data_IF_471734863332
#
_entry.id   IF_471734863332
#
_cell.length_a   1.000
_cell.length_b   1.000
_cell.length_c   1.000
_cell.angle_alpha   90.00
_cell.angle_beta   90.00
_cell.angle_gamma   90.00
#
_symmetry.space_group_name_H-M   'P 1'
#
loop_
_entity.id
_entity.type
_entity.pdbx_description
1 polymer ?
#
# COMPACT_ATOMS: atom_id res chain seq x y z
N UNK A 1 16.16 -15.89 -30.93
CA UNK A 1 15.69 -16.98 -30.21
C UNK A 1 14.54 -16.32 -29.77
N UNK A 2 13.53 -17.30 -29.78
CA UNK A 2 12.35 -17.18 -29.03
C UNK A 2 12.71 -17.06 -27.46
N UNK A 3 12.66 -16.60 -26.53
CA UNK A 3 12.90 -17.02 -24.83
C UNK A 3 11.70 -18.29 -24.51
N UNK A 4 12.11 -19.02 -24.13
CA UNK A 4 10.90 -20.03 -23.99
C UNK A 4 10.15 -19.43 -22.78
N UNK A 5 8.76 -19.65 -22.46
CA UNK A 5 7.92 -18.84 -21.81
C UNK A 5 8.05 -19.48 -20.09
N UNK A 6 8.73 -21.14 -20.26
CA UNK A 6 9.40 -21.14 -18.98
C UNK A 6 10.50 -20.65 -18.38
N UNK A 7 11.39 -19.87 -18.71
CA UNK A 7 12.54 -19.44 -18.62
C UNK A 7 11.87 -17.72 -18.42
N UNK A 8 11.18 -17.26 -18.89
CA UNK A 8 10.51 -15.79 -18.76
C UNK A 8 9.63 -15.87 -17.21
N UNK A 9 9.27 -17.33 -16.92
CA UNK A 9 8.13 -17.45 -15.70
C UNK A 9 8.94 -17.76 -14.49
N UNK A 10 10.38 -18.27 -15.05
CA UNK A 10 11.60 -18.49 -13.85
C UNK A 10 11.71 -17.55 -13.26
N UNK A 11 12.07 -16.29 -14.40
CA UNK A 11 12.38 -14.87 -14.06
C UNK A 11 11.80 -14.18 -13.49
N UNK A 12 10.09 -14.22 -13.88
CA UNK A 12 9.23 -13.68 -12.67
C UNK A 12 8.89 -14.30 -11.50
N UNK A 13 8.95 -15.64 -11.27
CA UNK A 13 9.43 -16.07 -10.05
C UNK A 13 10.47 -15.62 -8.95
N UNK A 14 11.64 -15.60 -9.96
CA UNK A 14 12.65 -15.01 -9.37
C UNK A 14 13.06 -13.54 -8.62
N UNK A 15 12.29 -13.21 -9.56
CA UNK A 15 11.65 -11.07 -9.24
C UNK A 15 10.93 -11.14 -8.27
N UNK A 16 9.97 -12.15 -7.89
CA UNK A 16 8.75 -11.88 -7.05
C UNK A 16 9.47 -11.48 -5.44
N UNK A 17 10.96 -12.01 -4.61
CA UNK A 17 11.50 -11.51 -3.94
C UNK A 17 11.72 -10.38 -3.66
N UNK A 18 12.83 -9.66 -4.54
CA UNK A 18 12.81 -8.59 -4.36
C UNK A 18 11.88 -7.46 -4.30
N UNK A 19 10.98 -7.87 -5.97
CA UNK A 19 9.42 -6.92 -6.05
C UNK A 19 9.10 -7.16 -4.81
N UNK A 20 8.34 -8.23 -3.71
CA UNK A 20 7.72 -7.97 -2.41
C UNK A 20 8.90 -6.73 -1.67
N UNK A 21 9.82 -7.17 -1.60
CA UNK A 21 10.47 -5.96 -0.46
C UNK A 21 10.46 -4.67 -1.10
N UNK A 22 10.44 -4.25 -2.49
CA UNK A 22 10.36 -2.96 -2.67
C UNK A 22 9.06 -2.78 -2.43
N UNK A 23 7.93 -3.02 -2.95
CA UNK A 23 6.39 -3.19 -2.55
C UNK A 23 5.95 -2.85 -1.38
N UNK A 24 6.38 -3.38 -0.14
CA UNK A 24 6.84 -3.94 0.91
C UNK A 24 7.33 -2.28 1.25
N UNK A 25 8.59 -1.79 1.17
CA UNK A 25 8.81 -0.50 1.34
C UNK A 25 7.94 0.81 0.43
N UNK A 26 7.14 0.83 -0.36
CA UNK A 26 6.80 1.84 -1.42
C UNK A 26 5.26 2.08 -0.36
N UNK A 27 4.29 0.89 0.26
CA UNK A 27 3.42 0.81 1.18
C UNK A 27 3.98 1.32 2.24
N UNK A 28 5.11 1.05 2.73
CA UNK A 28 5.23 1.75 4.17
C UNK A 28 5.21 3.04 4.12
N UNK A 29 5.85 3.54 2.98
CA UNK A 29 6.24 4.93 3.12
C UNK A 29 4.66 5.54 2.24
N UNK A 30 3.64 4.84 1.71
CA UNK A 30 2.15 5.37 1.35
C UNK A 30 1.74 5.39 2.59
N UNK A 31 1.62 4.44 3.68
CA UNK A 31 0.81 4.06 4.86
C UNK A 31 1.42 5.61 5.63
N UNK A 32 2.84 5.77 6.01
CA UNK A 32 3.54 6.56 6.69
C UNK A 32 3.18 7.99 6.20
N UNK A 33 2.88 8.44 4.64
CA UNK A 33 2.37 9.40 4.34
C UNK A 33 1.08 9.71 4.46
N UNK A 34 -0.07 8.82 4.14
CA UNK A 34 -1.62 8.47 4.16
C UNK A 34 -1.63 9.23 5.91
N UNK A 35 -0.84 8.65 6.82
CA UNK A 35 -1.29 8.87 8.21
C UNK A 35 -0.73 10.42 8.77
N UNK A 36 0.62 10.87 8.40
CA UNK A 36 0.92 12.24 8.09
C UNK A 36 -0.64 12.97 7.71
N UNK A 37 -1.29 12.90 6.35
CA UNK A 37 -2.41 13.39 5.92
C UNK A 37 -3.31 13.28 7.12
N UNK A 38 -3.54 12.24 7.40
CA UNK A 38 -4.65 12.12 8.59
C UNK A 38 -4.86 12.80 10.14
N UNK A 39 -3.39 13.46 10.25
CA UNK A 39 -3.05 13.65 12.09
C UNK A 39 -2.80 15.40 11.70
N UNK A 40 -3.04 15.66 10.02
CA UNK A 40 -3.24 17.19 9.91
C UNK A 40 -1.68 17.46 9.63
N UNK A 41 -0.57 16.94 9.69
CA UNK A 41 0.73 16.79 9.81
C UNK A 41 1.71 17.02 8.23
N UNK A 42 0.83 17.39 7.30
CA UNK A 42 1.21 17.41 6.00
C UNK A 42 2.11 18.71 5.98
N UNK A 43 3.45 18.55 5.75
CA UNK A 43 4.06 19.82 6.28
C UNK A 43 3.86 20.95 4.86
N UNK A 44 2.97 20.44 4.05
CA UNK A 44 2.20 22.06 3.02
C UNK A 44 0.97 22.33 3.12
N UNK A 45 0.01 21.34 3.94
CA UNK A 45 -1.39 21.79 3.96
C UNK A 45 -2.10 21.65 5.73
N UNK A 46 -1.58 22.61 6.78
CA UNK A 46 -2.08 23.06 7.90
C UNK A 46 -3.76 23.12 7.82
N UNK A 47 -4.55 21.78 7.43
CA UNK A 47 -6.03 21.69 7.54
C UNK A 47 -6.55 22.56 9.04
N UNK A 48 -6.76 23.81 8.30
CA UNK A 48 -7.40 24.98 9.38
C UNK A 48 -8.68 24.89 9.71
N UNK A 49 -9.29 23.87 8.21
CA UNK A 49 -10.74 23.45 9.04
C UNK A 49 -11.16 22.17 8.77
N UNK A 50 -12.69 21.80 9.03
CA UNK A 50 -12.97 20.51 9.71
C UNK A 50 -13.21 20.19 8.13
N UNK A 51 -14.11 20.95 7.11
CA UNK A 51 -14.22 20.64 5.94
C UNK A 51 -12.77 20.37 5.05
N UNK A 52 -11.38 20.41 5.32
CA UNK A 52 -10.42 20.40 5.30
C UNK A 52 -10.08 19.15 5.03
N UNK A 53 -10.04 18.83 6.91
CA UNK A 53 -9.77 17.20 7.45
C UNK A 53 -10.94 16.57 7.06
N UNK A 54 -12.12 16.52 6.24
CA UNK A 54 -12.75 15.14 5.57
C UNK A 54 -12.36 15.42 4.39
N UNK A 55 -12.34 16.19 3.78
CA UNK A 55 -11.80 16.16 2.11
C UNK A 55 -10.20 15.19 2.19
N UNK A 56 -9.41 15.78 3.08
CA UNK A 56 -8.33 15.13 2.92
C UNK A 56 -8.73 13.13 3.56
N UNK A 57 -9.50 13.25 4.68
CA UNK A 57 -9.87 11.75 4.40
C UNK A 57 -10.34 10.93 3.29
N UNK A 58 -11.30 12.09 2.70
CA UNK A 58 -11.83 11.15 1.24
C UNK A 58 -10.80 10.85 0.42
N UNK A 59 -9.80 11.89 0.02
CA UNK A 59 -8.69 11.40 -0.83
C UNK A 59 -7.89 10.79 -0.44
N UNK A 60 -7.43 10.63 0.75
CA UNK A 60 -6.77 9.72 1.65
C UNK A 60 -7.47 8.23 1.64
N UNK A 61 -8.40 7.87 1.18
CA UNK A 61 -9.09 6.74 1.43
C UNK A 61 -9.42 6.60 0.00
N UNK A 62 -9.82 7.20 -1.27
CA UNK A 62 -9.52 6.99 -2.51
C UNK A 62 -8.69 6.27 -2.72
N UNK A 63 -7.22 7.34 -2.78
CA UNK A 63 -5.94 6.83 -3.15
C UNK A 63 -5.37 5.63 -2.21
N UNK A 64 -5.76 5.08 -1.04
CA UNK A 64 -5.90 3.64 -0.58
C UNK A 64 -6.49 3.15 -1.38
N UNK A 65 -7.82 3.19 -1.63
CA UNK A 65 -8.38 2.01 -2.34
C UNK A 65 -7.92 1.68 -3.88
N UNK A 66 -7.78 2.74 -4.58
CA UNK A 66 -7.16 2.70 -5.77
C UNK A 66 -5.82 1.96 -5.87
N UNK A 67 -4.46 2.33 -4.67
CA UNK A 67 -3.32 1.46 -5.03
C UNK A 67 -3.71 -0.16 -4.53
N UNK A 68 -4.33 -0.29 -3.33
CA UNK A 68 -5.15 -1.52 -2.89
C UNK A 68 -5.21 -2.32 -4.32
N UNK A 69 -6.61 -2.06 -4.88
CA UNK A 69 -6.79 -2.76 -5.96
C UNK A 69 -6.20 -2.64 -6.99
N UNK A 70 -5.05 -1.10 -7.47
CA UNK A 70 -4.17 -1.93 -8.47
C UNK A 70 -2.88 -2.87 -8.21
N UNK A 71 -2.51 -2.51 -7.03
CA UNK A 71 -1.31 -3.73 -6.79
C UNK A 71 -1.90 -5.04 -6.59
N UNK A 72 -3.03 -5.36 -6.03
CA UNK A 72 -4.06 -6.53 -6.42
C UNK A 72 -4.22 -7.24 -7.56
N UNK A 73 -4.36 -6.44 -8.57
CA UNK A 73 -4.80 -6.87 -10.04
C UNK A 73 -3.34 -7.07 -10.71
N UNK A 74 -2.54 -6.29 -10.64
CA UNK A 74 -1.32 -6.10 -10.99
C UNK A 74 -0.26 -7.55 -10.44
N UNK A 75 -0.38 -7.24 -8.91
CA UNK A 75 0.62 -8.77 -8.49
C UNK A 75 -0.52 -10.20 -8.91
N UNK A 76 -1.49 -10.37 -9.22
CA UNK A 76 -2.61 -11.62 -9.52
C UNK A 76 -2.53 -11.73 -10.54
N UNK A 77 -2.29 -11.18 -11.44
CA UNK A 77 -1.81 -11.11 -13.16
C UNK A 77 -0.31 -11.32 -13.49
N UNK A 78 0.31 -11.31 -12.79
CA UNK A 78 1.98 -11.38 -12.45
C UNK A 78 2.26 -13.14 -11.89
N UNK A 79 1.40 -13.22 -11.27
CA UNK A 79 1.08 -14.54 -10.30
C UNK A 79 2.27 -14.55 -9.24
N UNK A 80 2.69 -13.28 -9.10
CA UNK A 80 3.43 -13.05 -7.78
C UNK A 80 2.75 -12.84 -6.68
N UNK A 81 2.85 -14.22 -5.96
CA UNK A 81 1.65 -14.45 -4.48
C UNK A 81 2.61 -13.68 -3.54
N UNK A 82 4.21 -14.06 -3.39
CA UNK A 82 4.84 -13.33 -2.56
C UNK A 82 4.59 -12.05 -2.25
N UNK A 83 4.48 -10.99 -3.52
CA UNK A 83 4.54 -9.78 -3.89
C UNK A 83 3.38 -9.46 -3.48
N UNK A 84 2.24 -10.23 -3.76
CA UNK A 84 0.81 -10.15 -3.55
C UNK A 84 0.18 -10.09 -1.94
N UNK A 85 1.15 -10.82 -1.54
CA UNK A 85 0.79 -11.34 0.56
C UNK A 85 1.63 -10.09 0.92
N UNK A 86 2.75 -9.50 0.40
CA UNK A 86 3.23 -8.39 1.20
C UNK A 86 2.75 -7.25 1.12
N UNK A 87 2.21 -6.77 -0.32
CA UNK A 87 1.43 -5.91 -0.70
C UNK A 87 -0.19 -5.40 0.62
N UNK A 88 -0.59 -7.04 0.64
CA UNK A 88 -1.75 -6.81 1.06
C UNK A 88 -1.73 -6.78 2.98
N UNK A 89 -0.64 -7.83 3.43
CA UNK A 89 0.12 -7.57 4.52
C UNK A 89 0.41 -5.65 4.98
N UNK A 90 0.98 -5.12 4.30
CA UNK A 90 1.51 -3.91 4.40
C UNK A 90 0.47 -2.76 4.06
N UNK A 91 -0.44 -2.98 3.49
CA UNK A 91 -1.23 -2.62 3.26
C UNK A 91 -3.16 -2.66 4.55
N UNK A 92 -2.79 -3.73 5.43
CA UNK A 92 -3.90 -3.68 6.38
C UNK A 92 -3.34 -3.79 7.56
N UNK A 93 -2.14 -4.10 7.91
CA UNK A 93 -1.57 -4.32 8.93
C UNK A 93 -1.81 -3.10 9.45
N UNK A 94 -1.36 -1.42 9.32
CA UNK A 94 -0.65 -0.31 9.63
C UNK A 94 -2.60 -0.25 10.33
N UNK A 95 -3.46 0.15 9.52
CA UNK A 95 -4.51 0.36 10.04
C UNK A 95 -5.18 -0.58 11.35
N UNK A 96 -4.91 -1.97 11.04
CA UNK A 96 -5.32 -2.36 12.12
C UNK A 96 -4.66 -2.31 13.09
N UNK A 97 -3.62 -1.81 13.32
CA UNK A 97 -2.59 -1.77 14.43
C UNK A 97 -3.21 -0.38 14.75
N UNK A 98 -3.35 0.24 14.03
CA UNK A 98 -4.33 1.97 14.46
C UNK A 98 -5.15 1.53 15.02
N UNK A 99 -6.60 0.79 14.76
CA UNK A 99 -7.63 0.46 14.94
C UNK A 99 -7.54 -0.18 16.42
N UNK A 100 -6.83 -1.22 16.28
CA UNK A 100 -6.61 -1.75 17.90
C UNK A 100 -5.73 -1.34 18.71
N UNK A 101 -4.97 0.04 18.50
CA UNK A 101 -4.69 0.57 19.40
C UNK A 101 -5.12 1.79 20.03
N UNK A 102 -5.92 2.09 19.36
CA UNK A 102 -7.48 3.04 19.57
C UNK A 102 -8.44 2.78 20.67
N UNK A 103 -8.83 0.83 20.45
CA UNK A 103 -9.60 0.52 20.52
C UNK A 103 -9.27 -0.04 22.29
N UNK A 104 -7.55 -0.23 22.28
CA UNK A 104 -7.19 -0.75 23.27
C UNK A 104 -7.05 0.51 24.43
N UNK A 105 -6.42 1.84 24.13
CA UNK A 105 -6.48 3.21 24.72
C UNK A 105 -7.67 3.75 24.99
N UNK A 106 -8.89 3.05 24.50
CA UNK A 106 -10.39 3.39 25.32
C UNK A 106 -10.71 2.84 26.03
#
# INVERSE_FOLDING_TARGET
MPMSAIQLWRRVRQADRPVAVIVGMANLLLCGLLLLMLIGGVLIFEATTREQETAAQQLAARIFGYWLAGGLLLFSVLRMMRALFSHLATMLLPPLVLISSLALSM
#
